data_IF_107819693287
#
_entry.id   IF_107819693287
#
_cell.length_a   1.000
_cell.length_b   1.000
_cell.length_c   1.000
_cell.angle_alpha   90.00
_cell.angle_beta   90.00
_cell.angle_gamma   90.00
#
_symmetry.space_group_name_H-M   'P 1'
#
loop_
_entity.id
_entity.type
_entity.pdbx_description
1 polymer ?
#
# COMPACT_ATOMS: atom_id res chain seq x y z
N UNK A 1 -7.89 10.99 -8.22
CA UNK A 1 -6.71 11.69 -8.33
C UNK A 1 -5.86 11.00 -9.50
N UNK A 2 -5.42 11.50 -10.15
CA UNK A 2 -4.41 10.18 -11.21
C UNK A 2 -2.92 9.96 -10.67
N UNK A 3 -2.55 9.03 -10.39
CA UNK A 3 -1.20 8.19 -10.15
C UNK A 3 0.10 9.01 -10.44
N UNK A 4 0.44 9.58 -9.68
CA UNK A 4 1.55 10.41 -9.65
C UNK A 4 3.08 9.41 -8.93
N UNK A 5 3.22 8.53 -8.45
CA UNK A 5 4.39 8.18 -8.18
C UNK A 5 3.86 6.62 -7.49
N UNK A 6 5.06 5.87 -7.86
CA UNK A 6 5.42 4.26 -7.57
C UNK A 6 4.69 4.00 -6.52
N UNK A 7 4.39 3.00 -5.93
CA UNK A 7 3.65 2.72 -4.46
C UNK A 7 2.28 3.28 -4.28
N UNK A 8 1.66 4.03 -4.87
CA UNK A 8 0.15 4.33 -5.03
C UNK A 8 -0.84 3.26 -4.97
N UNK A 9 -2.03 3.29 -4.55
CA UNK A 9 -2.57 2.13 -4.50
C UNK A 9 -3.72 2.81 -5.46
N UNK A 10 -4.52 2.11 -6.67
CA UNK A 10 -5.15 3.02 -7.38
C UNK A 10 -6.56 2.06 -8.03
N UNK A 11 -7.53 2.27 -8.40
CA UNK A 11 -8.72 1.54 -9.69
C UNK A 11 -8.65 2.34 -10.70
N UNK A 12 -9.28 1.41 -11.68
CA UNK A 12 -10.31 2.26 -12.51
C UNK A 12 -11.11 3.04 -12.57
N UNK A 13 -11.30 4.45 -13.14
CA UNK A 13 -11.72 4.53 -12.47
C UNK A 13 -13.48 4.51 -13.48
N UNK A 14 -13.22 4.16 -14.53
CA UNK A 14 -13.83 3.18 -15.21
C UNK A 14 -14.01 2.16 -15.61
N UNK A 15 -13.90 1.11 -14.85
CA UNK A 15 -13.58 -0.41 -15.23
C UNK A 15 -14.49 -1.30 -16.46
N UNK A 16 -13.60 -1.94 -16.60
CA UNK A 16 -13.88 -3.15 -17.49
C UNK A 16 -15.44 -3.50 -17.49
N UNK A 17 -16.45 -3.85 -18.29
CA UNK A 17 -17.36 -4.35 -18.27
C UNK A 17 -17.24 -6.00 -17.32
N UNK A 18 -16.46 -6.93 -17.43
CA UNK A 18 -15.58 -7.63 -16.33
C UNK A 18 -14.99 -7.48 -15.11
N UNK A 19 -14.53 -6.65 -14.94
CA UNK A 19 -13.45 -5.89 -13.87
C UNK A 19 -14.88 -6.02 -12.68
N UNK A 20 -14.14 -6.42 -11.22
CA UNK A 20 -14.36 -6.04 -10.31
C UNK A 20 -14.37 -4.49 -9.97
N UNK A 21 -14.96 -3.71 -9.64
CA UNK A 21 -15.16 -2.28 -9.33
C UNK A 21 -14.06 -1.65 -8.08
N UNK A 22 -14.24 -2.50 -7.40
CA UNK A 22 -13.58 -2.38 -6.65
C UNK A 22 -11.89 -2.96 -6.29
N UNK A 23 -11.52 -3.88 -7.63
CA UNK A 23 -10.25 -4.01 -7.46
C UNK A 23 -9.23 -3.42 -7.51
N UNK A 24 -8.28 -3.66 -7.11
CA UNK A 24 -7.37 -2.54 -6.10
C UNK A 24 -5.91 -2.76 -6.96
N UNK A 25 -5.06 -1.71 -6.96
CA UNK A 25 -3.56 -2.34 -7.69
C UNK A 25 -2.81 -1.51 -7.20
N UNK A 26 -1.28 -2.29 -7.31
CA UNK A 26 -0.14 -1.23 -7.12
C UNK A 26 0.51 -0.68 -8.39
N UNK A 27 0.47 0.63 -7.94
CA UNK A 27 1.63 1.28 -9.37
C UNK A 27 3.16 0.98 -8.95
N UNK A 28 3.89 -0.01 -9.95
CA UNK A 28 4.84 -0.38 -10.03
C UNK A 28 5.54 0.69 -10.85
N UNK A 29 5.73 1.26 -11.79
CA UNK A 29 6.15 1.77 -12.95
C UNK A 29 5.17 3.09 -13.84
N UNK A 30 5.70 4.33 -13.71
CA UNK A 30 4.79 5.43 -14.83
C UNK A 30 5.75 5.42 -15.68
N UNK A 31 5.15 5.50 -17.15
CA UNK A 31 6.24 5.52 -18.35
C UNK A 31 5.71 7.07 -19.15
N UNK A 32 6.32 7.89 -19.30
CA UNK A 32 6.14 9.32 -20.01
C UNK A 32 5.43 10.17 -18.76
N UNK A 33 5.28 11.42 -19.51
CA UNK A 33 5.05 12.68 -18.74
C UNK A 33 3.78 12.88 -19.55
N UNK A 34 3.13 12.71 -20.40
CA UNK A 34 2.40 13.21 -21.50
C UNK A 34 0.76 12.29 -21.32
N UNK A 35 0.49 12.96 -22.03
CA UNK A 35 -1.56 12.48 -22.16
C UNK A 35 -1.20 10.76 -22.79
N UNK A 36 -0.08 10.29 -23.17
CA UNK A 36 0.06 9.15 -23.83
C UNK A 36 0.70 8.22 -22.58
N UNK A 37 0.70 8.83 -21.13
CA UNK A 37 2.07 8.21 -20.12
C UNK A 37 1.07 6.54 -19.98
N UNK A 38 2.12 5.83 -19.74
CA UNK A 38 1.43 4.76 -19.32
C UNK A 38 1.76 3.83 -17.78
N UNK A 39 1.27 3.30 -17.72
CA UNK A 39 1.56 2.46 -15.84
C UNK A 39 1.63 0.93 -16.20
N UNK A 40 2.51 0.64 -15.34
CA UNK A 40 2.40 -0.94 -15.15
C UNK A 40 1.84 -0.78 -14.15
N UNK A 41 0.96 -2.08 -13.52
CA UNK A 41 0.29 -1.92 -12.11
C UNK A 41 -0.10 -3.37 -12.23
N UNK A 42 0.19 -3.83 -10.67
CA UNK A 42 -0.06 -5.26 -10.41
C UNK A 42 -1.32 -5.52 -9.31
N UNK A 43 -2.64 -6.38 -9.79
CA UNK A 43 -3.79 -6.64 -9.12
C UNK A 43 -3.40 -6.77 -7.63
N UNK A 44 -3.57 -6.79 -6.62
CA UNK A 44 -3.94 -7.09 -5.40
C UNK A 44 -4.96 -7.73 -5.04
N UNK A 45 -4.84 -8.66 -3.43
CA UNK A 45 -5.86 -9.51 -2.97
C UNK A 45 -6.64 -10.41 -4.88
N UNK A 46 -5.89 -11.16 -5.23
CA UNK A 46 -6.30 -11.81 -6.55
C UNK A 46 -6.05 -13.37 -5.76
N UNK A 47 -5.68 -13.49 -4.33
CA UNK A 47 -5.09 -14.88 -4.09
C UNK A 47 -4.27 -16.18 -4.97
N UNK A 48 -3.43 -15.06 -5.77
CA UNK A 48 -2.46 -15.52 -6.78
C UNK A 48 -0.72 -15.43 -6.06
N UNK A 49 0.02 -16.04 -5.58
CA UNK A 49 1.22 -16.42 -5.26
C UNK A 49 1.98 -15.11 -6.31
N UNK A 50 1.79 -14.73 -7.31
CA UNK A 50 2.57 -14.24 -8.57
C UNK A 50 1.58 -13.31 -9.38
N UNK A 51 0.85 -12.74 -9.55
CA UNK A 51 -0.12 -11.71 -10.32
C UNK A 51 0.56 -11.13 -10.95
N UNK A 52 -0.40 -11.68 -12.16
CA UNK A 52 0.38 -11.18 -13.07
C UNK A 52 0.75 -9.21 -13.76
N UNK A 53 1.78 -8.84 -14.17
CA UNK A 53 1.69 -7.20 -14.05
C UNK A 53 1.16 -7.07 -15.55
N UNK A 54 -0.25 -5.75 -15.43
CA UNK A 54 -0.26 -5.14 -16.85
C UNK A 54 0.12 -3.63 -17.10
N UNK A 55 -0.37 -3.05 -18.36
CA UNK A 55 0.55 -2.02 -18.95
C UNK A 55 -0.78 -0.89 -19.51
N UNK A 56 -1.36 -0.32 -18.64
CA UNK A 56 -2.48 0.33 -18.93
C UNK A 56 -2.34 1.72 -18.89
N UNK A 57 -3.16 2.66 -19.52
CA UNK A 57 -2.66 4.21 -19.52
C UNK A 57 -3.02 5.17 -18.25
N UNK A 58 -2.49 5.74 -17.83
CA UNK A 58 -2.08 6.78 -16.64
C UNK A 58 -3.22 7.41 -16.12
N UNK A 59 -4.15 8.13 -17.30
CA UNK A 59 -5.34 8.68 -16.89
C UNK A 59 -7.02 7.74 -16.93
N UNK A 60 -6.85 6.59 -16.81
CA UNK A 60 -7.56 5.09 -16.90
C UNK A 60 -7.49 4.93 -14.87
N UNK A 61 -6.80 5.41 -14.48
CA UNK A 61 -6.67 5.05 -13.12
C UNK A 61 -7.11 6.31 -12.12
N UNK A 62 -7.35 6.10 -11.45
CA UNK A 62 -7.87 6.85 -9.89
C UNK A 62 -6.82 5.90 -8.71
N UNK A 63 -6.16 7.21 -7.92
CA UNK A 63 -5.25 6.77 -6.64
C UNK A 63 -6.85 6.98 -5.25
N UNK A 64 -6.61 5.80 -4.72
CA UNK A 64 -7.35 5.81 -3.61
C UNK A 64 -6.84 5.59 -2.25
N UNK A 65 -7.75 6.17 -1.15
CA UNK A 65 -6.92 5.83 0.08
C UNK A 65 -7.06 4.72 0.92
N UNK A 66 -6.58 4.15 1.36
CA UNK A 66 -6.45 2.94 2.00
C UNK A 66 -6.83 3.58 3.48
N UNK A 67 -7.81 2.30 4.40
CA UNK A 67 -8.45 2.23 5.22
C UNK A 67 -7.53 1.49 6.36
N UNK A 68 -7.12 2.01 7.07
CA UNK A 68 -5.96 1.52 7.92
C UNK A 68 -6.29 1.16 9.41
N UNK A 69 -7.19 1.14 9.49
CA UNK A 69 -7.86 0.51 10.57
C UNK A 69 -8.56 -0.72 10.81
N UNK A 70 -8.64 -1.09 9.16
CA UNK A 70 -8.52 -2.85 9.38
C UNK A 70 -7.14 -3.05 9.45
N UNK A 71 -5.81 -2.85 9.75
CA UNK A 71 -5.10 -3.53 10.75
C UNK A 71 -4.84 -3.65 12.14
N UNK A 72 -5.91 -2.89 12.81
CA UNK A 72 -6.65 -3.25 13.84
C UNK A 72 -6.19 -4.82 14.20
N UNK A 73 -5.74 -5.22 15.00
CA UNK A 73 -5.76 -6.65 15.44
C UNK A 73 -5.08 -7.74 15.01
N UNK A 74 -4.37 -7.05 13.85
CA UNK A 74 -3.20 -8.03 12.68
C UNK A 74 -2.32 -7.82 13.60
N UNK A 75 -1.16 -8.85 13.24
CA UNK A 75 0.28 -8.98 13.73
C UNK A 75 0.67 -8.26 12.50
N UNK A 76 1.68 -7.41 12.36
CA UNK A 76 2.34 -6.62 11.87
C UNK A 76 3.90 -6.23 12.12
N UNK A 77 4.86 -5.60 11.31
CA UNK A 77 6.05 -5.37 11.80
C UNK A 77 6.20 -4.13 11.53
N UNK A 78 6.64 -3.34 12.64
CA UNK A 78 6.82 -2.20 12.78
C UNK A 78 8.33 -1.07 12.18
N UNK A 79 8.96 -0.30 11.97
CA UNK A 79 9.88 0.51 12.16
C UNK A 79 9.81 1.19 12.86
N UNK A 80 10.48 1.14 14.18
CA UNK A 80 10.32 2.43 15.31
C UNK A 80 11.74 3.97 14.76
N UNK A 81 11.60 4.54 15.37
CA UNK A 81 11.86 5.74 15.51
C UNK A 81 13.78 5.45 15.03
N UNK A 82 14.38 4.49 16.38
CA UNK A 82 15.86 3.89 16.19
C UNK A 82 16.18 2.96 15.43
N UNK A 83 15.34 2.77 13.88
CA UNK A 83 15.50 1.59 13.02
C UNK A 83 15.38 0.87 13.50
N UNK A 84 15.51 0.51 14.36
CA UNK A 84 15.02 -0.98 15.35
C UNK A 84 13.49 -1.65 14.61
N UNK A 85 13.51 -2.86 14.48
CA UNK A 85 12.05 -3.67 14.17
C UNK A 85 11.50 -4.27 15.57
N UNK A 86 9.82 -4.52 15.02
CA UNK A 86 9.42 -5.19 16.52
C UNK A 86 8.24 -5.31 15.98
N UNK A 87 7.86 -6.97 15.88
CA UNK A 87 6.55 -7.36 15.56
C UNK A 87 5.37 -6.97 16.64
N UNK A 88 4.30 -6.94 16.37
CA UNK A 88 3.50 -7.19 17.49
C UNK A 88 1.98 -6.69 16.45
N UNK A 89 0.77 -6.81 17.82
CA UNK A 89 -0.39 -6.81 17.27
C UNK A 89 -0.78 -5.23 17.37
N UNK A 90 -1.40 -4.83 16.32
CA UNK A 90 -1.64 -3.61 16.45
C UNK A 90 -3.17 -3.37 17.24
N UNK A 91 -3.14 -2.32 18.14
CA UNK A 91 -4.28 -1.72 18.85
C UNK A 91 -4.58 -0.44 18.45
N UNK A 92 -4.05 0.30 17.97
CA UNK A 92 -4.06 1.85 17.56
C UNK A 92 -3.54 2.10 16.13
N UNK A 93 -4.07 3.08 15.55
CA UNK A 93 -3.61 3.34 13.92
C UNK A 93 -3.75 4.95 14.16
N UNK A 94 -2.49 5.79 13.51
CA UNK A 94 -2.80 7.25 13.51
C UNK A 94 -3.72 7.86 12.93
N UNK A 95 -3.82 7.37 11.75
CA UNK A 95 -4.73 8.44 10.69
C UNK A 95 -5.71 6.93 9.74
N UNK A 96 -6.72 7.06 10.06
CA UNK A 96 -8.19 5.95 9.50
C UNK A 96 -8.15 6.05 8.06
N UNK A 97 -7.70 6.68 7.26
CA UNK A 97 -7.93 6.55 5.82
C UNK A 97 -6.61 7.35 5.34
N UNK A 98 -5.00 6.96 4.66
CA UNK A 98 -3.83 7.56 4.24
C UNK A 98 -4.25 6.89 2.57
N UNK A 99 -3.49 8.33 1.69
CA UNK A 99 -2.81 7.75 0.46
C UNK A 99 -1.22 7.34 1.27
N UNK A 100 -1.58 5.67 0.64
CA UNK A 100 -0.09 4.61 0.79
C UNK A 100 0.52 5.15 0.17
N UNK A 101 1.78 5.58 1.09
CA UNK A 101 3.51 5.47 0.47
C UNK A 101 4.13 4.50 0.55
N UNK A 102 4.95 3.99 -0.48
CA UNK A 102 5.77 2.97 -0.23
C UNK A 102 7.78 2.98 -0.91
N UNK A 103 8.06 3.18 -0.11
CA UNK A 103 9.36 3.80 -0.06
C UNK A 103 10.36 2.51 -0.13
N UNK A 104 10.82 1.79 -0.87
CA UNK A 104 12.37 0.98 -1.15
C UNK A 104 13.59 1.12 0.34
N UNK A 105 13.28 0.58 1.20
CA UNK A 105 14.23 0.49 2.47
C UNK A 105 15.30 -0.25 2.01
N UNK A 106 16.32 -0.18 2.79
CA UNK A 106 17.67 -1.28 2.93
C UNK A 106 16.87 -2.74 3.36
N UNK A 107 15.94 -2.85 3.80
CA UNK A 107 15.85 -4.12 4.17
C UNK A 107 14.20 -4.95 3.97
N UNK A 108 13.60 -3.54 3.54
CA UNK A 108 12.37 -3.99 2.75
C UNK A 108 11.80 -2.76 2.35
N UNK A 109 10.26 -2.90 2.21
CA UNK A 109 9.37 -1.47 2.00
C UNK A 109 8.96 -1.58 2.97
N UNK A 110 9.11 0.20 3.21
CA UNK A 110 8.57 0.87 4.56
C UNK A 110 7.65 1.55 3.86
N UNK A 111 6.88 1.83 5.08
CA UNK A 111 5.23 2.76 4.49
C UNK A 111 5.30 3.78 5.24
N UNK A 112 4.13 5.34 4.83
CA UNK A 112 3.82 6.68 5.60
C UNK A 112 2.91 5.88 6.86
N UNK A 113 2.04 4.62 7.30
CA UNK A 113 1.43 4.37 7.82
C UNK A 113 1.61 4.14 9.42
N UNK A 114 1.43 4.82 10.37
CA UNK A 114 1.88 4.89 11.74
C UNK A 114 0.76 4.06 12.61
N UNK A 115 1.17 2.85 13.00
CA UNK A 115 0.39 2.16 14.11
C UNK A 115 1.10 2.11 15.63
N UNK A 116 0.84 2.13 16.71
CA UNK A 116 1.15 1.38 17.74
C UNK A 116 0.73 -0.58 17.61
N UNK A 117 1.70 -0.97 18.15
CA UNK A 117 1.70 -2.38 18.46
C UNK A 117 2.10 -2.58 19.55
N UNK A 118 1.23 -3.95 20.42
CA UNK A 118 1.79 -4.50 21.23
C UNK A 118 2.25 -5.65 20.91
N UNK A 119 3.49 -6.11 21.95
CA UNK A 119 4.26 -6.91 21.36
C UNK A 119 3.94 -8.17 22.32
N UNK A 120 4.80 -9.29 22.34
CA UNK A 120 4.46 -10.35 23.12
C UNK A 120 4.50 -10.34 24.77
N UNK A 121 5.56 -8.98 25.26
CA UNK A 121 5.66 -8.79 26.24
C UNK A 121 4.25 -8.25 26.76
N UNK A 122 3.64 -7.28 26.04
CA UNK A 122 2.63 -6.33 26.79
C UNK A 122 2.94 -4.94 26.21
N UNK A 123 4.25 -4.84 25.85
CA UNK A 123 4.73 -3.66 26.00
C UNK A 123 4.41 -3.20 24.44
N UNK A 124 4.34 -2.05 24.64
CA UNK A 124 3.47 -0.74 23.64
C UNK A 124 4.52 -0.16 22.81
N UNK A 125 4.77 0.04 21.32
CA UNK A 125 5.44 0.34 20.68
C UNK A 125 4.29 1.08 19.08
N UNK A 126 5.19 2.34 18.83
CA UNK A 126 4.97 3.77 17.82
C UNK A 126 5.76 3.16 16.87
N UNK A 127 5.73 2.87 15.42
CA UNK A 127 6.15 3.06 14.50
C UNK A 127 5.31 3.19 13.32
N UNK A 128 6.20 3.38 11.73
CA UNK A 128 5.50 3.01 10.80
C UNK A 128 5.36 1.59 10.17
N UNK A 129 4.86 1.08 9.57
CA UNK A 129 4.25 -0.19 9.09
C UNK A 129 5.42 -0.72 8.11
N UNK A 130 5.86 -1.59 8.29
CA UNK A 130 7.29 -2.42 7.46
C UNK A 130 6.44 -3.82 6.48
N UNK A 131 6.76 -3.84 5.55
CA UNK A 131 6.45 -5.00 4.68
C UNK A 131 7.56 -5.66 4.28
N UNK A 132 7.30 -6.96 3.93
CA UNK A 132 9.09 -7.95 4.00
C UNK A 132 8.67 -8.27 2.57
#
# INVERSE_FOLDING_TARGET
MIPNKVGQIAKFHTPNEDEDPNQLYIVLEIKGDDDSARVDIKALNTGLSFPPTSTVRLDDLEVVPVNTSDLIRHIVIINKADYSQVSGKVIEVSEQEIMLDLTKGVKGVETNVWVTVQDENGKQHKGTLFVN
#
